data_IF_213391744671
#
_entry.id   IF_213391744671
#
_cell.length_a   1.000
_cell.length_b   1.000
_cell.length_c   1.000
_cell.angle_alpha   90.00
_cell.angle_beta   90.00
_cell.angle_gamma   90.00
#
_symmetry.space_group_name_H-M   'P 1'
#
loop_
_entity.id
_entity.type
_entity.pdbx_description
1 polymer ?
#
# COMPACT_ATOMS: atom_id res chain seq x y z
N UNK A 1 -9.75 -19.09 -14.53
CA UNK A 1 -9.45 -18.83 -12.81
C UNK A 1 -8.58 -17.98 -12.82
N UNK A 2 -7.12 -18.36 -13.64
CA UNK A 2 -5.74 -17.50 -13.18
C UNK A 2 -6.52 -15.78 -13.67
N UNK A 3 -6.96 -15.43 -14.20
CA UNK A 3 -7.71 -14.18 -14.32
C UNK A 3 -8.25 -13.55 -13.20
N UNK A 4 -8.95 -14.18 -12.70
CA UNK A 4 -9.78 -13.54 -11.45
C UNK A 4 -8.68 -13.91 -10.21
N UNK A 5 -7.80 -14.84 -10.56
CA UNK A 5 -6.55 -14.63 -9.02
C UNK A 5 -6.00 -13.85 -9.22
N UNK A 6 -5.51 -13.40 -10.74
CA UNK A 6 -4.46 -12.58 -10.65
C UNK A 6 -5.39 -10.40 -10.63
N UNK A 7 -6.51 -10.88 -10.71
CA UNK A 7 -7.37 -9.98 -10.24
C UNK A 7 -7.18 -9.64 -8.59
N UNK A 8 -8.17 -10.68 -7.92
CA UNK A 8 -7.73 -10.01 -6.25
C UNK A 8 -6.49 -9.89 -6.01
N UNK A 9 -5.45 -10.37 -6.29
CA UNK A 9 -3.99 -10.05 -5.49
C UNK A 9 -3.46 -9.26 -5.88
N UNK A 10 -3.94 -8.32 -7.43
CA UNK A 10 -3.59 -6.71 -7.64
C UNK A 10 -4.68 -5.91 -6.57
N UNK A 11 -5.90 -6.22 -6.38
CA UNK A 11 -6.49 -5.57 -5.69
C UNK A 11 -6.42 -5.60 -4.43
N UNK A 12 -5.75 -6.88 -3.58
CA UNK A 12 -5.39 -6.80 -2.36
C UNK A 12 -3.72 -5.92 -2.22
N UNK A 13 -3.24 -6.07 -2.97
CA UNK A 13 -1.82 -5.53 -3.27
C UNK A 13 -2.34 -3.44 -3.19
N UNK A 14 -3.19 -3.14 -3.94
CA UNK A 14 -3.79 -1.86 -4.15
C UNK A 14 -4.16 -1.27 -2.45
N UNK A 15 -5.37 -2.18 -2.27
CA UNK A 15 -5.68 -2.15 -0.80
C UNK A 15 -4.47 -1.80 0.75
N UNK A 16 -3.53 -2.81 0.16
CA UNK A 16 -2.39 -2.65 1.21
C UNK A 16 -1.34 -1.17 1.23
N UNK A 17 -1.72 -0.89 -0.47
CA UNK A 17 -1.04 0.27 -0.23
C UNK A 17 -1.55 1.68 0.25
N UNK A 18 -3.17 1.23 0.09
CA UNK A 18 -3.77 2.58 0.66
C UNK A 18 -3.87 2.23 2.20
N UNK A 19 -4.21 1.20 3.17
CA UNK A 19 -3.95 1.49 4.07
C UNK A 19 -2.67 1.73 4.81
N UNK A 20 -1.10 1.59 3.80
CA UNK A 20 -0.39 2.13 4.47
C UNK A 20 -0.52 3.83 4.50
N UNK A 21 -1.21 4.65 3.48
CA UNK A 21 -0.94 6.36 3.24
C UNK A 21 -2.25 6.05 4.63
N UNK A 22 -3.22 5.83 4.59
CA UNK A 22 -4.34 6.26 5.56
C UNK A 22 -4.19 5.86 7.29
N UNK A 23 -3.64 4.62 7.19
CA UNK A 23 -3.11 4.06 8.55
C UNK A 23 -1.95 4.27 9.22
N UNK A 24 -1.06 5.26 8.60
CA UNK A 24 0.87 5.48 8.60
C UNK A 24 0.97 5.37 10.49
N UNK A 25 0.32 6.92 10.71
CA UNK A 25 0.27 6.72 11.97
C UNK A 25 0.12 5.98 13.21
N UNK A 26 -1.02 4.67 13.05
CA UNK A 26 -1.66 4.01 13.72
C UNK A 26 -0.12 2.94 13.56
N UNK A 27 0.18 2.71 12.37
CA UNK A 27 1.13 2.06 12.16
C UNK A 27 2.38 2.19 12.74
N UNK A 28 2.75 3.35 12.51
CA UNK A 28 4.36 3.83 13.13
C UNK A 28 4.32 3.32 14.78
N UNK A 29 3.19 4.12 15.38
CA UNK A 29 3.35 4.37 16.52
C UNK A 29 2.86 2.78 17.37
N UNK A 30 2.25 1.74 16.85
CA UNK A 30 1.97 0.09 17.28
C UNK A 30 3.39 -0.68 16.88
N UNK A 31 3.53 -0.49 15.42
CA UNK A 31 4.93 -1.45 14.93
C UNK A 31 5.91 -0.63 14.67
N UNK A 32 6.65 0.46 15.14
CA UNK A 32 7.62 1.27 14.77
C UNK A 32 8.14 2.12 16.26
N UNK A 33 9.55 1.68 17.14
CA UNK A 33 9.99 2.32 17.73
C UNK A 33 10.65 4.16 17.52
N UNK A 34 9.97 4.76 16.42
CA UNK A 34 10.39 5.62 15.62
C UNK A 34 10.38 6.79 16.91
N UNK A 35 11.74 7.48 17.26
CA UNK A 35 11.88 8.66 18.13
C UNK A 35 11.10 9.88 17.42
N UNK A 36 10.53 9.81 16.20
CA UNK A 36 10.39 10.93 15.16
C UNK A 36 9.03 10.06 14.60
N UNK A 37 7.85 10.12 15.33
CA UNK A 37 6.00 9.66 14.47
C UNK A 37 5.69 9.84 13.31
N UNK A 38 6.60 11.51 12.98
CA UNK A 38 5.67 12.42 11.71
C UNK A 38 7.03 11.35 10.40
N UNK A 39 8.25 11.60 10.83
CA UNK A 39 9.19 11.44 9.91
C UNK A 39 8.64 9.69 9.41
N UNK A 40 8.76 8.76 10.13
CA UNK A 40 8.04 7.93 10.01
C UNK A 40 6.88 7.54 9.45
N UNK A 41 5.20 8.21 9.37
CA UNK A 41 4.66 8.32 9.26
C UNK A 41 4.24 8.75 7.65
N UNK A 42 5.36 10.00 7.43
CA UNK A 42 6.04 10.38 6.36
C UNK A 42 5.87 9.45 5.01
N UNK A 43 7.48 8.62 5.41
CA UNK A 43 7.83 7.72 5.04
C UNK A 43 6.85 6.21 4.36
N UNK A 44 6.00 5.93 5.46
CA UNK A 44 5.22 5.00 5.44
C UNK A 44 3.75 5.39 4.41
N UNK A 45 3.72 6.66 4.32
CA UNK A 45 2.87 7.23 2.94
C UNK A 45 3.43 7.09 1.94
N UNK A 46 5.11 7.97 1.99
CA UNK A 46 5.60 7.41 0.59
C UNK A 46 4.95 6.42 -0.30
N UNK A 47 5.63 5.03 0.75
CA UNK A 47 5.79 3.81 0.52
C UNK A 47 4.43 3.47 -0.33
N UNK A 48 3.45 3.72 0.46
CA UNK A 48 2.10 3.22 0.76
C UNK A 48 1.35 4.05 -1.03
N UNK A 49 1.56 5.05 -1.20
CA UNK A 49 1.76 5.47 -2.39
C UNK A 49 2.24 5.17 -3.68
N UNK A 50 3.41 4.78 -3.41
CA UNK A 50 4.04 3.84 -4.53
C UNK A 50 3.27 2.51 -4.92
N UNK A 51 2.90 1.78 -3.94
CA UNK A 51 2.37 0.34 -3.97
C UNK A 51 1.20 0.16 -4.26
N UNK A 52 0.45 1.43 -4.24
CA UNK A 52 -0.90 1.57 -4.49
C UNK A 52 -0.62 2.24 -6.14
N UNK A 53 0.15 2.69 -6.61
CA UNK A 53 0.14 3.32 -8.21
C UNK A 53 0.61 2.23 -9.17
N UNK A 54 1.62 1.14 -8.20
CA UNK A 54 2.39 0.15 -8.92
C UNK A 54 1.47 -0.56 -9.46
N UNK A 55 0.37 -0.77 -8.24
CA UNK A 55 -0.68 -1.97 -8.39
C UNK A 55 -1.78 -2.04 -9.42
N UNK A 56 -1.87 -0.27 -9.09
CA UNK A 56 -2.81 0.44 -9.62
C UNK A 56 -2.81 0.01 -11.46
N UNK A 57 -1.78 0.63 -11.68
CA UNK A 57 -0.97 0.21 -13.42
C UNK A 57 -0.92 -0.74 -13.57
N UNK A 58 -0.04 -2.09 -12.97
CA UNK A 58 -0.33 -3.05 -13.04
C UNK A 58 -1.61 -4.00 -13.29
N UNK A 59 -2.99 -3.67 -12.46
CA UNK A 59 -3.99 -4.25 -12.45
C UNK A 59 -4.85 -3.63 -13.92
N UNK A 60 -4.49 -2.41 -14.21
CA UNK A 60 -5.42 -1.82 -15.50
C UNK A 60 -4.26 -2.32 -17.05
N UNK A 61 -2.96 -2.73 -16.93
CA UNK A 61 -3.04 -3.50 -17.94
C UNK A 61 -2.17 -4.80 -17.90
N UNK A 62 -2.25 -5.65 -17.04
CA UNK A 62 -2.31 -6.78 -16.81
C UNK A 62 -3.38 -7.63 -16.99
N UNK A 63 -4.82 -7.31 -16.17
CA UNK A 63 -5.67 -7.68 -15.93
C UNK A 63 -6.19 -7.10 -16.90
N UNK A 64 -6.01 -6.55 -18.45
CA UNK A 64 -7.27 -6.43 -19.05
C UNK A 64 -7.71 -6.90 -19.44
#
# INVERSE_FOLDING_TARGET
MLNIIMRLIMMILILFGITLIYDARIITKKFFGFGDQNEGSAGLKIIGFIIAIVGGIAMYFLCR
#
